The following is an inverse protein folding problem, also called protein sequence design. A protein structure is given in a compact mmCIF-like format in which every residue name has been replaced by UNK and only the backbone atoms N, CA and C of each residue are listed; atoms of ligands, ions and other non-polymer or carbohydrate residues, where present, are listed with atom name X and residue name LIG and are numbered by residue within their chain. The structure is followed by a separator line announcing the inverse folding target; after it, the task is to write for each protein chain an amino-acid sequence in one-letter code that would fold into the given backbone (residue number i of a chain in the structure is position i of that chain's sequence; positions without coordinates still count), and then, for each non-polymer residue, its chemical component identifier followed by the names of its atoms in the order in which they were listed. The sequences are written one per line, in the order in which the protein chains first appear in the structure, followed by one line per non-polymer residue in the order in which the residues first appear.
data_IF_303552710391
#
_entry.id   IF_303552710391
#
_cell.length_a   1.000
_cell.length_b   1.000
_cell.length_c   1.000
_cell.angle_alpha   90.00
_cell.angle_beta   90.00
_cell.angle_gamma   90.00
#
_symmetry.space_group_name_H-M   'P 1'
#
loop_
_entity.id
_entity.type
_entity.pdbx_description
1 polymer ?
#
# COMPACT_ATOMS: atom_id res chain seq x y z
N UNK A 1 15.41 2.15 -5.04
CA UNK A 1 17.17 2.13 -4.18
C UNK A 1 17.24 0.94 -3.28
N UNK A 2 18.48 0.17 -3.45
CA UNK A 2 18.55 -0.79 -2.93
C UNK A 2 19.16 -0.64 -1.66
N UNK A 3 18.98 -0.86 -0.37
CA UNK A 3 19.59 -0.69 1.12
C UNK A 3 19.97 -1.93 1.69
N UNK A 4 21.13 -1.64 2.19
CA UNK A 4 21.74 -2.89 2.97
C UNK A 4 21.79 -3.51 4.65
N UNK A 5 21.65 -4.96 4.86
CA UNK A 5 21.14 -5.05 5.85
C UNK A 5 22.27 -4.74 7.49
N UNK A 6 22.58 -3.85 7.39
CA UNK A 6 23.62 -3.20 8.19
C UNK A 6 23.17 -1.83 9.06
N UNK A 7 22.19 -1.25 8.41
CA UNK A 7 21.09 0.08 8.16
C UNK A 7 20.15 -0.02 9.33
N UNK A 8 19.48 -0.78 9.73
CA UNK A 8 18.75 -0.82 10.43
C UNK A 8 18.24 -1.89 11.93
N UNK A 9 17.51 -1.54 12.53
CA UNK A 9 16.82 -2.59 13.80
C UNK A 9 15.74 -2.41 14.21
N UNK A 10 15.14 -4.14 14.77
CA UNK A 10 13.57 -3.90 14.91
C UNK A 10 13.34 -3.13 15.93
N UNK A 11 12.14 -2.93 16.22
CA UNK A 11 11.40 -2.00 16.81
C UNK A 11 10.45 -2.97 17.94
N UNK A 12 9.49 -2.71 16.99
CA UNK A 12 8.06 -3.47 16.98
C UNK A 12 7.49 -4.45 16.17
N UNK A 13 6.96 -5.58 16.32
CA UNK A 13 5.66 -6.10 15.30
C UNK A 13 4.57 -4.93 15.56
N UNK A 14 3.68 -4.45 14.42
CA UNK A 14 2.68 -4.28 14.01
C UNK A 14 1.63 -4.82 13.42
N UNK A 15 1.83 -5.66 12.77
CA UNK A 15 1.13 -6.54 12.28
C UNK A 15 1.18 -8.13 11.15
N UNK A 16 0.78 -8.28 11.36
CA UNK A 16 0.70 -10.03 10.23
C UNK A 16 -0.25 -10.67 9.39
N UNK A 17 0.12 -10.79 8.79
CA UNK A 17 -1.01 -11.74 7.54
C UNK A 17 0.10 -12.59 7.00
N UNK A 18 -0.85 -13.43 6.11
CA UNK A 18 -0.46 -14.46 5.24
C UNK A 18 0.61 -14.30 4.41
N UNK A 19 0.77 -12.96 3.78
CA UNK A 19 1.38 -12.73 2.87
C UNK A 19 2.74 -11.87 3.24
N UNK A 20 2.38 -11.01 4.39
CA UNK A 20 3.43 -10.18 4.82
C UNK A 20 3.60 -10.14 6.30
N UNK A 21 4.33 -9.44 6.81
CA UNK A 21 4.65 -8.89 8.56
C UNK A 21 5.25 -7.37 8.32
N UNK A 22 4.56 -6.71 9.20
CA UNK A 22 4.95 -5.12 8.89
C UNK A 22 5.62 -4.99 9.95
N UNK A 23 6.49 -4.36 10.44
CA UNK A 23 7.38 -4.12 11.96
C UNK A 23 7.65 -1.97 11.84
N UNK A 24 7.61 -1.66 12.78
CA UNK A 24 8.71 -0.42 13.19
C UNK A 24 9.98 -0.69 13.18
N UNK A 25 10.62 0.15 12.46
CA UNK A 25 12.16 -0.23 12.10
C UNK A 25 13.23 1.11 12.81
N UNK A 26 14.05 1.13 12.89
CA UNK A 26 15.19 2.20 13.28
C UNK A 26 15.94 2.19 11.48
N UNK A 27 15.94 2.75 11.21
CA UNK A 27 16.98 3.45 10.20
C UNK A 27 17.74 4.35 10.17
N UNK A 28 19.09 4.09 10.51
CA UNK A 28 20.39 5.12 10.81
C UNK A 28 19.48 5.99 12.26
N UNK A 29 18.79 5.94 12.50
CA UNK A 29 18.15 6.76 14.40
C UNK A 29 17.00 7.47 13.68
N UNK A 30 16.58 6.91 12.29
CA UNK A 30 15.55 7.29 11.86
C UNK A 30 14.03 6.32 12.12
N UNK A 31 12.89 6.43 11.97
CA UNK A 31 11.11 5.62 12.65
C UNK A 31 11.41 5.40 11.38
N UNK A 32 10.98 4.49 10.39
CA UNK A 32 10.50 3.47 9.63
C UNK A 32 9.52 2.55 9.29
N UNK A 33 8.98 2.38 8.76
CA UNK A 33 7.87 1.04 8.52
C UNK A 33 8.59 0.13 7.65
N UNK A 34 8.79 -1.16 8.03
CA UNK A 34 9.37 -1.99 7.56
C UNK A 34 8.29 -3.15 6.87
N UNK A 35 7.53 -3.18 5.84
CA UNK A 35 6.95 -4.51 5.11
C UNK A 35 7.59 -5.36 4.85
N UNK A 36 7.76 -7.14 5.31
CA UNK A 36 8.19 -7.79 4.76
C UNK A 36 7.51 -9.32 3.95
N UNK A 37 7.69 -9.54 3.14
CA UNK A 37 6.87 -10.15 2.40
C UNK A 37 7.34 -11.84 2.04
N UNK A 38 6.21 -13.13 2.13
CA UNK A 38 6.80 -14.16 1.68
C UNK A 38 6.63 -14.60 0.49
N UNK A 39 8.41 -14.82 0.15
CA UNK A 39 8.38 -14.78 -1.36
C UNK A 39 7.77 -15.73 -1.90
N UNK A 40 7.01 -15.39 -2.69
CA UNK A 40 6.34 -16.62 -4.32
C UNK A 40 7.42 -16.66 -4.98
N UNK A 41 7.14 -18.37 -5.14
CA UNK A 41 7.31 -19.26 -6.46
C UNK A 41 6.19 -19.53 -7.12
N UNK A 42 6.73 -18.17 -8.50
CA UNK A 42 5.86 -18.30 -9.45
C UNK A 42 5.56 -19.68 -10.64
N UNK A 43 4.06 -19.96 -10.10
CA UNK A 43 3.71 -21.43 -10.92
C UNK A 43 2.80 -20.89 -12.12
N UNK A 44 2.86 -22.73 -13.18
CA UNK A 44 2.08 -22.13 -14.13
C UNK A 44 0.45 -21.68 -14.25
N UNK A 45 0.16 -21.85 -13.28
CA UNK A 45 -0.90 -21.37 -13.52
C UNK A 45 -1.45 -20.28 -12.79
N UNK A 46 -0.63 -19.22 -12.33
CA UNK A 46 -0.62 -17.97 -12.43
C UNK A 46 -0.89 -17.00 -13.49
N UNK A 47 -1.57 -16.13 -13.25
CA UNK A 47 -1.59 -15.26 -14.58
C UNK A 47 -0.39 -14.38 -15.31
N UNK A 48 0.21 -14.64 -16.64
CA UNK A 48 1.05 -13.95 -17.13
C UNK A 48 0.82 -12.71 -17.24
N UNK A 49 -0.48 -12.00 -17.30
CA UNK A 49 -0.76 -10.51 -17.82
C UNK A 49 -0.83 -9.63 -16.54
N UNK A 50 -0.39 -9.94 -14.95
CA UNK A 50 -0.43 -9.19 -14.01
C UNK A 50 1.11 -9.64 -13.30
N UNK A 51 1.32 -8.87 -12.48
CA UNK A 51 2.18 -9.12 -11.44
C UNK A 51 1.32 -9.66 -10.35
N UNK A 52 1.65 -11.01 -9.59
CA UNK A 52 0.96 -11.60 -8.61
C UNK A 52 1.99 -11.70 -7.08
N UNK A 53 3.24 -11.06 -7.23
CA UNK A 53 4.35 -11.30 -6.06
C UNK A 53 4.20 -9.40 -5.75
N UNK A 54 3.89 -9.78 -4.24
CA UNK A 54 3.22 -8.61 -3.69
C UNK A 54 4.33 -7.59 -3.35
N UNK A 55 5.52 -8.04 -3.09
CA UNK A 55 6.79 -7.54 -3.14
C UNK A 55 7.26 -6.81 -4.01
N UNK A 56 6.98 -6.99 -5.51
CA UNK A 56 7.31 -7.14 -6.69
C UNK A 56 6.20 -5.55 -6.99
N UNK A 57 5.13 -5.95 -6.99
CA UNK A 57 3.95 -4.94 -6.96
C UNK A 57 4.15 -3.25 -6.31
N UNK A 58 4.40 -3.99 -4.85
CA UNK A 58 4.70 -2.42 -4.08
C UNK A 58 5.65 -1.75 -4.23
N UNK A 59 7.00 -2.54 -4.70
CA UNK A 59 8.28 -2.05 -4.47
C UNK A 59 8.23 -1.23 -5.85
N UNK A 60 7.30 -1.99 -6.78
CA UNK A 60 7.91 -1.35 -7.93
C UNK A 60 6.64 -0.11 -8.59
N UNK A 61 4.85 0.04 -7.38
CA UNK A 61 4.90 1.08 -7.34
C UNK A 61 5.50 2.17 -6.67
N UNK A 62 5.88 2.09 -5.78
CA UNK A 62 6.50 2.99 -5.19
C UNK A 62 7.66 3.96 -5.50
N UNK A 63 8.75 2.91 -5.93
CA UNK A 63 9.83 3.46 -7.11
C UNK A 63 8.85 4.55 -8.13
N UNK A 64 7.94 3.83 -8.62
CA UNK A 64 7.46 5.01 -9.76
C UNK A 64 6.93 6.31 -9.30
N UNK A 65 6.01 5.83 -8.35
CA UNK A 65 5.47 7.32 -7.49
C UNK A 65 6.34 8.32 -7.02
N UNK A 66 7.45 7.50 -6.49
CA UNK A 66 8.32 8.60 -6.19
C UNK A 66 9.34 9.09 -7.34
N UNK A 67 9.67 8.61 -8.29
CA UNK A 67 10.08 9.00 -9.58
C UNK A 67 9.65 10.23 -9.78
N UNK A 68 8.02 10.24 -10.15
CA UNK A 68 7.25 10.98 -10.34
C UNK A 68 6.48 12.10 -8.95
N UNK A 69 7.14 12.07 -8.33
CA UNK A 69 7.08 13.36 -7.21
C UNK A 69 5.97 13.03 -6.10
N UNK A 70 5.29 11.89 -6.57
CA UNK A 70 3.81 11.41 -5.29
C UNK A 70 4.64 11.28 -3.35
N UNK A 71 5.42 10.88 -3.61
CA UNK A 71 6.17 10.91 -2.05
C UNK A 71 6.51 12.47 -1.60
N UNK A 72 6.85 13.13 -2.49
CA UNK A 72 7.00 14.47 -2.53
C UNK A 72 6.20 15.26 -2.02
N UNK A 73 5.12 15.27 -2.46
CA UNK A 73 4.14 16.01 -2.37
C UNK A 73 3.15 15.36 -1.35
N UNK A 74 3.81 14.15 -1.06
CA UNK A 74 3.56 13.73 0.54
C UNK A 74 1.37 12.80 0.58
N UNK A 75 1.31 12.95 -0.74
CA UNK A 75 0.09 12.03 -0.98
C UNK A 75 0.26 10.22 -0.97
N UNK A 76 1.38 10.25 -0.74
CA UNK A 76 1.74 8.58 -0.19
C UNK A 76 2.83 8.54 0.25
N UNK A 77 3.24 7.29 1.35
CA UNK A 77 4.35 7.38 1.83
C UNK A 77 5.63 7.05 1.42
N UNK A 78 6.73 8.24 2.20
CA UNK A 78 8.22 8.35 1.43
C UNK A 78 8.62 6.98 1.55
N UNK A 79 9.34 6.48 0.06
CA UNK A 79 9.64 5.39 -0.47
C UNK A 79 11.57 5.64 -0.43
N UNK A 80 12.04 4.56 0.99
CA UNK A 80 13.33 4.36 1.25
C UNK A 80 14.07 3.60 0.29
N UNK A 81 13.13 2.09 -0.09
CA UNK A 81 13.76 1.07 -0.80
C UNK A 81 13.35 -0.30 -0.32
N UNK A 82 14.87 -0.65 -1.11
CA UNK A 82 13.99 -2.42 -0.84
C UNK A 82 15.61 -2.82 -0.49
N UNK A 83 14.88 -4.08 0.80
CA UNK A 83 15.72 -4.98 0.88
C UNK A 83 15.26 -6.00 0.65
N UNK A 84 16.59 -7.37 -0.19
CA UNK A 84 16.16 -8.64 -0.93
C UNK A 84 17.30 -9.48 -0.11
N UNK A 85 16.27 -10.52 -0.37
CA UNK A 85 16.61 -11.97 -0.03
C UNK A 85 17.75 -11.73 1.50
N UNK A 86 16.73 -11.51 2.35
CA UNK A 86 16.90 -11.10 3.67
C UNK A 86 16.90 -12.80 4.37
N UNK A 87 18.31 -12.90 5.07
CA UNK A 87 18.49 -14.10 5.97
C UNK A 87 17.74 -13.82 7.57
N UNK A 88 16.67 -14.64 7.38
CA UNK A 88 15.47 -14.58 8.68
C UNK A 88 16.19 -15.22 9.84
N UNK A 89 17.27 -16.16 9.92
CA UNK A 89 18.55 -16.33 10.95
C UNK A 89 19.00 -15.36 11.57
N UNK A 90 19.70 -14.19 11.06
CA UNK A 90 20.43 -13.02 11.21
C UNK A 90 19.36 -12.48 12.20
N UNK A 91 18.05 -12.54 12.14
CA UNK A 91 16.92 -11.48 12.73
C UNK A 91 15.91 -11.80 13.52
N UNK A 92 16.52 -12.91 14.31
CA UNK A 92 15.53 -14.01 15.13
C UNK A 92 15.33 -12.97 16.47
N UNK A 93 14.10 -12.54 17.00
CA UNK A 93 13.08 -13.57 16.99
C UNK A 93 12.35 -12.38 15.83
N UNK A 94 12.53 -11.50 15.25
CA UNK A 94 11.46 -11.15 14.36
C UNK A 94 11.39 -11.83 13.30
N UNK A 95 11.95 -12.31 12.31
CA UNK A 95 12.03 -13.18 11.18
C UNK A 95 11.79 -14.50 11.08
N UNK A 96 11.33 -15.04 12.65
CA UNK A 96 10.71 -16.29 12.92
C UNK A 96 9.64 -16.59 12.20
N UNK A 97 9.14 -15.90 11.76
CA UNK A 97 7.72 -16.78 10.21
C UNK A 97 8.21 -16.72 9.16
N UNK A 98 9.31 -16.51 8.92
CA UNK A 98 10.17 -16.91 7.57
C UNK A 98 11.07 -18.22 7.53
N UNK A 99 11.18 -18.52 8.40
CA UNK A 99 12.44 -19.87 8.58
C UNK A 99 11.97 -20.96 7.83
N UNK A 100 10.39 -21.40 7.40
CA UNK A 100 10.13 -21.91 6.90
C UNK A 100 9.78 -22.22 5.46
N UNK A 101 10.00 -21.02 5.25
CA UNK A 101 9.84 -20.30 3.61
C UNK A 101 10.64 -20.93 2.64
N UNK A 102 10.37 -22.06 1.30
CA UNK A 102 11.28 -21.80 0.84
C UNK A 102 12.14 -20.89 -0.31
N UNK A 103 11.51 -19.96 0.04
CA UNK A 103 12.58 -18.43 -0.60
C UNK A 103 12.98 -17.34 0.44
N UNK A 104 13.60 -16.96 -0.01
CA UNK A 104 14.10 -16.12 1.40
C UNK A 104 13.22 -14.55 1.04
N UNK A 105 12.75 -13.94 1.71
CA UNK A 105 11.91 -12.90 2.41
C UNK A 105 12.37 -11.46 1.69
N UNK A 106 11.83 -10.88 1.17
CA UNK A 106 12.12 -9.19 0.43
C UNK A 106 11.32 -8.89 1.51
N UNK A 107 11.92 -7.19 1.89
CA UNK A 107 11.09 -6.19 2.32
C UNK A 107 11.39 -4.98 1.54
N UNK A 108 10.34 -4.14 1.79
CA UNK A 108 10.51 -2.53 1.73
C UNK A 108 10.41 -1.86 2.80
N UNK A 109 11.02 -0.33 2.21
CA UNK A 109 11.04 0.32 4.15
C UNK A 109 10.55 1.92 3.50
N UNK A 110 9.41 2.02 3.90
CA UNK A 110 8.81 3.25 3.97
C UNK A 110 8.74 3.90 5.27
N UNK A 111 8.33 5.49 5.00
CA UNK A 111 8.08 6.39 6.06
C UNK A 111 7.11 5.91 7.21
N UNK A 112 7.37 6.14 8.42
CA UNK A 112 6.00 5.77 9.31
C UNK A 112 5.64 6.90 9.86
N UNK A 113 3.99 7.11 9.58
CA UNK A 113 3.22 7.90 9.64
C UNK A 113 2.55 7.69 11.34
N UNK A 114 2.88 8.24 12.34
CA UNK A 114 2.07 7.97 13.42
C UNK A 114 0.44 8.34 13.19
N UNK A 115 -0.47 7.50 14.05
CA UNK A 115 -1.66 7.91 14.47
C UNK A 115 -3.01 7.45 12.51
N UNK A 116 -2.18 7.32 11.85
CA UNK A 116 -3.06 7.79 10.72
C UNK A 116 -4.40 6.31 10.73
N UNK A 117 -5.42 7.11 10.41
CA UNK A 117 -6.91 6.69 10.34
C UNK A 117 -7.40 6.14 9.01
N UNK A 118 -7.91 5.26 8.53
CA UNK A 118 -8.75 4.87 7.40
C UNK A 118 -9.63 5.67 7.47
N UNK A 119 -10.15 6.36 6.06
CA UNK A 119 -11.39 7.17 5.41
C UNK A 119 -13.02 6.19 6.62
N UNK A 120 -13.55 6.81 7.05
CA UNK A 120 -14.62 6.44 7.67
C UNK A 120 -16.27 7.37 8.05
N UNK A 121 -17.01 7.22 8.95
CA UNK A 121 -17.81 7.91 9.21
C UNK A 121 -17.34 9.36 10.39
N UNK A 122 -16.02 9.00 10.77
CA UNK A 122 -15.69 9.93 11.54
C UNK A 122 -14.65 10.91 10.98
N UNK A 123 -14.09 9.94 10.32
CA UNK A 123 -12.84 10.88 9.68
C UNK A 123 -13.11 11.39 7.88
N UNK A 124 -14.18 10.78 7.45
CA UNK A 124 -15.13 11.43 6.31
C UNK A 124 -15.06 13.46 6.23
N UNK A 125 -14.58 14.22 5.35
CA UNK A 125 -15.56 14.90 4.85
C UNK A 125 -15.22 14.72 3.30
N UNK A 126 -16.37 15.76 2.97
CA UNK A 126 -16.07 16.03 1.46
C UNK A 126 -14.76 16.37 0.51
N UNK A 127 -13.87 17.59 1.75
CA UNK A 127 -12.80 17.67 0.99
C UNK A 127 -11.95 16.66 0.55
N UNK A 128 -11.63 15.53 2.37
CA UNK A 128 -10.70 14.73 1.67
C UNK A 128 -11.41 13.28 0.80
N UNK A 129 -12.83 13.55 0.55
CA UNK A 129 -13.23 12.52 -0.16
C UNK A 129 -12.83 13.16 -1.58
N UNK A 130 -12.78 14.33 -1.84
CA UNK A 130 -12.29 14.57 -3.39
C UNK A 130 -10.83 14.66 -3.55
N UNK A 131 -10.16 14.81 -1.94
CA UNK A 131 -8.88 15.07 -2.31
C UNK A 131 -8.18 13.65 -2.60
N UNK A 132 -9.09 11.89 -1.69
CA UNK A 132 -8.74 10.83 -2.15
C UNK A 132 -8.80 10.64 -3.51
N UNK A 133 -9.74 11.26 -4.41
CA UNK A 133 -10.11 10.77 -5.51
C UNK A 133 -8.72 11.79 -7.06
N UNK A 134 -8.84 12.99 -6.44
CA UNK A 134 -7.20 13.47 -6.94
C UNK A 134 -6.11 12.77 -6.91
N UNK A 135 -6.61 12.27 -5.82
CA UNK A 135 -4.70 11.34 -5.56
C UNK A 135 -4.57 10.42 -6.30
N UNK A 136 -5.81 9.75 -6.39
CA UNK A 136 -5.79 8.57 -7.56
C UNK A 136 -5.55 8.43 -8.82
N UNK A 137 -6.18 9.77 -9.41
CA UNK A 137 -5.66 9.91 -11.02
C UNK A 137 -4.89 10.43 -10.85
N UNK A 138 -3.73 10.80 -9.68
CA UNK A 138 -2.10 11.42 -10.01
C UNK A 138 -1.67 9.99 -9.84
N UNK A 139 -1.75 9.14 -9.25
CA UNK A 139 -1.16 7.68 -8.80
C UNK A 139 -1.84 6.64 -10.72
N UNK A 140 -2.90 7.20 -11.32
CA UNK A 140 -3.12 7.09 -12.62
C UNK A 140 -2.02 7.77 -13.48
N UNK A 141 -2.08 8.83 -13.42
CA UNK A 141 -1.17 9.33 -14.29
C UNK A 141 0.33 9.36 -14.05
N UNK A 142 0.77 9.20 -12.93
CA UNK A 142 1.79 8.11 -12.79
C UNK A 142 2.24 6.59 -13.90
N UNK A 143 0.96 6.47 -14.30
CA UNK A 143 1.40 4.34 -14.68
C UNK A 143 0.94 3.66 -13.71
N UNK A 144 0.23 4.01 -12.70
CA UNK A 144 0.20 3.07 -11.41
C UNK A 144 -1.28 2.78 -11.05
N UNK A 145 -1.93 1.43 -11.69
CA UNK A 145 -2.71 1.01 -10.58
C UNK A 145 -3.06 0.60 -9.65
N UNK A 146 -3.42 1.03 -8.45
CA UNK A 146 -3.66 0.32 -6.93
C UNK A 146 -4.26 -1.40 -7.38
N UNK A 147 -5.57 -1.31 -7.24
CA UNK A 147 -5.75 -2.80 -7.59
C UNK A 147 -6.50 -3.13 -6.18
N UNK A 148 -6.76 -2.39 -5.32
CA UNK A 148 -7.38 -2.48 -3.93
C UNK A 148 -7.77 -1.15 -3.51
N UNK A 149 -8.95 -0.91 -3.94
CA UNK A 149 -9.15 0.52 -3.50
C UNK A 149 -10.18 0.42 -2.57
N UNK A 150 -10.03 -0.51 -1.36
CA UNK A 150 -10.95 -0.62 -0.09
C UNK A 150 -10.42 0.61 1.18
N UNK A 151 -11.41 0.86 1.74
CA UNK A 151 -11.06 2.07 2.69
C UNK A 151 -10.02 1.62 4.08
N UNK A 152 -9.76 0.52 3.87
CA UNK A 152 -8.22 0.33 5.01
C UNK A 152 -7.21 0.98 4.22
N UNK A 153 -6.85 1.41 2.87
CA UNK A 153 -5.97 1.92 2.28
C UNK A 153 -5.72 3.22 1.81
N UNK A 154 -7.49 3.88 1.95
CA UNK A 154 -7.63 5.49 2.18
C UNK A 154 -7.60 6.09 3.63
N UNK A 155 -6.25 6.72 3.55
CA UNK A 155 -5.92 7.33 5.20
C UNK A 155 -5.84 8.55 5.09
N UNK A 156 -6.33 8.70 6.52
CA UNK A 156 -5.94 10.30 6.77
C UNK A 156 -5.44 10.70 8.09
N UNK A 157 -3.92 11.24 8.25
CA UNK A 157 -3.49 11.81 9.78
C UNK A 157 -4.47 12.82 10.24
N UNK A 158 -5.41 12.89 11.00
CA UNK A 158 -6.28 13.85 11.76
C UNK A 158 -5.35 14.74 12.25
N UNK A 159 -4.41 15.00 12.55
CA UNK A 159 -3.44 15.50 13.64
C UNK A 159 -3.29 17.12 12.57
N UNK A 160 -2.41 16.60 11.59
CA UNK A 160 -1.85 17.50 9.85
C UNK A 160 -3.01 17.65 8.96
N UNK A 161 -3.91 17.00 8.98
CA UNK A 161 -5.10 16.86 7.75
C UNK A 161 -4.81 16.09 6.76
N UNK A 162 -3.67 15.32 6.68
CA UNK A 162 -2.68 14.98 5.35
C UNK A 162 -3.72 13.45 5.09
N UNK A 163 -4.07 13.61 3.96
CA UNK A 163 -4.48 12.78 2.92
C UNK A 163 -4.04 11.94 2.36
N UNK A 164 -3.78 10.15 1.99
CA UNK A 164 -2.62 9.40 1.48
C UNK A 164 -3.14 7.95 1.27
N UNK A 165 -2.61 7.49 0.17
CA UNK A 165 -2.74 6.32 -0.58
C UNK A 165 -2.05 5.49 0.03
N UNK A 166 -2.36 4.54 0.93
CA UNK A 166 -1.38 3.21 1.03
C UNK A 166 -1.38 1.82 0.58
N UNK A 167 -0.50 0.46 0.72
CA UNK A 167 -0.26 -0.59 0.64
C UNK A 167 -0.56 -1.32 -1.14
N UNK A 168 0.13 -0.87 -1.93
CA UNK A 168 0.69 -1.09 -3.18
C UNK A 168 0.56 -2.43 -3.44
N UNK A 169 0.19 -3.46 -2.77
CA UNK A 169 1.10 -4.99 -2.62
C UNK A 169 0.12 -5.73 -3.75
N UNK A 170 -1.77 -4.66 -4.26
CA UNK A 170 -1.64 -5.97 -5.69
C UNK A 170 -1.43 -4.57 -6.89
N UNK A 171 -0.73 -3.22 -7.05
CA UNK A 171 -0.70 -2.58 -7.67
C UNK A 171 -0.25 -3.07 -8.78
N UNK A 172 -0.39 -2.39 -9.85
CA UNK A 172 0.22 -2.80 -11.20
C UNK A 172 0.68 -1.45 -12.07
N UNK A 173 2.31 -1.39 -12.33
CA UNK A 173 2.80 -0.50 -12.50
C UNK A 173 2.93 -0.73 -13.91
N UNK A 174 2.43 0.02 -15.19
CA UNK A 174 2.62 0.22 -16.03
C UNK A 174 3.37 0.81 -17.26
N UNK A 175 3.87 -0.19 -18.24
CA UNK A 175 4.89 0.21 -19.16
C UNK A 175 4.95 1.77 -19.83
N UNK A 176 6.06 3.37 -19.34
CA UNK A 176 5.30 4.52 -20.28
C UNK A 176 5.48 4.57 -21.84
N UNK A 177 5.74 3.35 -22.36
CA UNK A 177 5.83 3.13 -24.16
C UNK A 177 4.21 3.05 -24.17
N UNK A 178 3.26 2.09 -23.55
CA UNK A 178 2.04 1.94 -23.89
C UNK A 178 1.05 1.54 -22.84
N UNK A 179 0.20 2.27 -22.71
CA UNK A 179 -0.95 1.62 -21.83
C UNK A 179 -2.13 0.58 -22.56
N UNK A 180 -2.45 -0.75 -22.14
CA UNK A 180 -3.24 -1.48 -22.67
C UNK A 180 -4.59 -1.45 -22.48
N UNK A 181 -5.56 -1.83 -22.95
CA UNK A 181 -6.87 -1.47 -22.75
C UNK A 181 -7.58 -1.68 -21.40
N UNK A 182 -6.67 -2.81 -21.35
CA UNK A 182 -6.75 -4.12 -20.23
C UNK A 182 -6.24 -3.45 -18.80
N UNK A 183 -5.59 -2.69 -19.05
CA UNK A 183 -4.66 -1.70 -17.71
C UNK A 183 -5.84 -0.41 -17.55
N UNK A 184 -6.09 0.23 -18.68
CA UNK A 184 -7.10 1.01 -18.80
C UNK A 184 -8.32 0.79 -17.83
N UNK A 185 -8.76 -0.10 -18.18
CA UNK A 185 -9.79 -0.43 -17.43
C UNK A 185 -9.87 -1.05 -16.09
N UNK A 186 -8.67 -1.55 -15.47
CA UNK A 186 -8.31 -1.59 -14.01
C UNK A 186 -8.12 -0.15 -13.80
N UNK A 187 -7.56 0.99 -13.69
CA UNK A 187 -7.65 1.90 -13.60
C UNK A 187 -8.88 3.09 -13.47
N UNK A 188 -9.96 2.49 -14.61
CA UNK A 188 -11.35 3.16 -13.72
C UNK A 188 -12.21 2.52 -13.40
N UNK A 189 -11.78 0.94 -13.74
CA UNK A 189 -12.21 -0.19 -11.80
C UNK A 189 -12.03 0.73 -10.70
N UNK A 190 -10.68 1.19 -10.52
CA UNK A 190 -10.02 1.76 -9.43
C UNK A 190 -10.80 2.56 -8.92
N UNK A 191 -11.15 4.26 -10.09
CA UNK A 191 -12.02 5.39 -10.03
C UNK A 191 -13.35 4.96 -9.65
N UNK A 192 -13.71 3.39 -10.22
CA UNK A 192 -15.56 3.78 -9.95
C UNK A 192 -15.95 2.84 -8.53
N UNK A 193 -14.89 1.83 -8.17
CA UNK A 193 -15.15 1.84 -6.73
C UNK A 193 -14.91 3.07 -5.82
N UNK A 194 -13.72 3.49 -6.17
CA UNK A 194 -13.69 4.93 -4.96
C UNK A 194 -14.55 5.64 -4.96
N UNK A 195 -14.91 6.30 -6.41
CA UNK A 195 -15.83 7.21 -6.33
C UNK A 195 -17.55 6.50 -6.13
N UNK A 196 -18.14 5.47 -5.96
CA UNK A 196 -19.41 4.59 -5.87
C UNK A 196 -19.23 5.07 -3.74
N UNK A 197 -17.80 4.07 -2.92
CA UNK A 197 -17.37 4.05 -2.37
C UNK A 197 -17.58 5.32 -1.41
N UNK A 198 -17.25 6.35 -1.28
CA UNK A 198 -17.20 7.80 -1.21
C UNK A 198 -18.71 8.30 -1.01
N UNK A 199 -19.38 8.43 -2.40
CA UNK A 199 -20.90 8.26 -2.21
C UNK A 199 -21.84 7.83 -1.53
N UNK A 200 -21.41 6.44 -1.13
CA UNK A 200 -22.13 5.87 -0.03
C UNK A 200 -21.55 6.36 1.62
N UNK A 201 -20.31 6.35 1.14
CA UNK A 201 -19.72 7.08 2.79
C UNK A 201 -20.60 8.27 3.26
N UNK A 202 -20.59 9.40 2.27
CA UNK A 202 -21.32 10.50 1.97
C UNK A 202 -23.00 10.29 2.97
N UNK A 203 -23.24 9.33 2.07
CA UNK A 203 -24.85 8.91 2.48
C UNK A 203 -25.08 8.41 4.18
N UNK A 204 -24.13 7.30 4.60
CA UNK A 204 -23.44 6.85 5.59
C UNK A 204 -23.48 8.06 6.69
N UNK A 205 -22.51 9.33 6.55
CA UNK A 205 -22.40 10.46 7.57
C UNK A 205 -23.57 11.25 7.94
N UNK A 206 -24.48 11.03 6.44
CA UNK A 206 -25.52 12.01 6.47
C UNK A 206 -26.77 10.88 7.50
N UNK A 207 -26.58 10.17 7.58
CA UNK A 207 -27.39 8.88 8.94
C UNK A 207 -26.38 8.62 9.51
N UNK A 208 -25.17 9.10 9.97
CA UNK A 208 -25.04 8.92 11.32
C UNK A 208 -24.55 7.40 11.62
N UNK A 209 -24.70 6.92 10.75
CA UNK A 209 -24.87 5.35 10.90
C UNK A 209 -24.31 4.59 9.55
N UNK A 210 -23.33 3.47 9.54
CA UNK A 210 -22.69 3.00 8.36
C UNK A 210 -23.53 1.82 8.09
N UNK A 211 -24.05 2.39 6.66
CA UNK A 211 -25.16 1.10 5.99
C UNK A 211 -24.88 0.99 5.05
N UNK A 212 -24.72 1.78 3.94
CA UNK A 212 -24.94 1.68 2.37
C UNK A 212 -23.22 1.35 2.01
N UNK A 213 -21.93 2.22 2.68
CA UNK A 213 -21.09 1.98 2.64
C UNK A 213 -20.48 0.81 3.55
N UNK A 214 -21.61 -0.36 4.38
CA UNK A 214 -20.75 -1.57 5.13
C UNK A 214 -20.23 -2.44 4.25
N UNK A 215 -20.48 -2.71 3.03
CA UNK A 215 -20.04 -4.01 2.44
C UNK A 215 -18.09 -3.78 1.60
N UNK A 216 -18.19 -2.52 1.74
CA UNK A 216 -16.83 -2.25 1.33
C UNK A 216 -15.77 -2.59 2.36
N UNK A 217 -16.75 -2.51 4.34
CA UNK A 217 -15.87 -2.70 5.06
C UNK A 217 -15.63 -4.10 5.70
N UNK A 218 -16.45 -4.96 5.10
CA UNK A 218 -16.45 -6.05 5.97
C UNK A 218 -16.85 -7.43 4.83
N UNK A 219 -16.83 -6.97 3.50
CA UNK A 219 -17.57 -8.42 3.00
C UNK A 219 -16.69 -8.32 2.20
N UNK A 220 -15.48 -7.69 1.53
CA UNK A 220 -14.47 -7.28 0.08
C UNK A 220 -13.11 -7.12 0.91
N UNK A 221 -13.35 -6.86 2.36
CA UNK A 221 -11.82 -6.46 2.95
C UNK A 221 -11.06 -7.40 3.39
#
# INVERSE_FOLDING_TARGET
MRLDSNDFAFISCEKESETSSVFQVSLQGRLCLMKVYHTIEKQPWHPNYREIDPFLCESAAYARLKERGLCQEGVVPDFYGVIEQIDPIQWRPHLNRFLKDKLRPNAILLEFIPNIKQIDLATYTEDRAAALLEILDKIHDAGVCHGDPYPRNMVVQPETGRVLWIDFDRAQTVSDSSITNRQRSWMEDDTLMTSELLDLLAKDVNLGQLVHAWGYYYHYS
#
